data_IF_890025216217
#
_entry.id   IF_890025216217
#
_cell.length_a   1.000
_cell.length_b   1.000
_cell.length_c   1.000
_cell.angle_alpha   90.00
_cell.angle_beta   90.00
_cell.angle_gamma   90.00
#
_symmetry.space_group_name_H-M   'P 1'
#
loop_
_entity.id
_entity.type
_entity.pdbx_description
1 polymer ?
#
# COMPACT_ATOMS: atom_id res chain seq x y z
N UNK A 1 41.62 15.20 -27.23
CA UNK A 1 40.68 16.17 -27.31
C UNK A 1 39.52 15.72 -27.87
N UNK A 2 38.34 15.71 -26.88
CA UNK A 2 37.22 14.86 -27.07
C UNK A 2 36.08 16.08 -26.61
N UNK A 3 35.49 16.74 -27.68
CA UNK A 3 33.88 17.18 -27.27
C UNK A 3 33.06 16.86 -28.87
N UNK A 4 33.12 16.10 -29.42
CA UNK A 4 32.53 16.32 -30.96
C UNK A 4 31.04 15.19 -30.05
N UNK A 5 31.07 13.86 -29.82
CA UNK A 5 30.26 13.35 -29.55
C UNK A 5 28.76 13.13 -28.31
N UNK A 6 29.40 14.93 -27.79
CA UNK A 6 27.90 15.41 -27.17
C UNK A 6 26.72 15.98 -27.66
N UNK A 7 27.11 16.54 -28.42
CA UNK A 7 25.86 17.35 -29.04
C UNK A 7 25.11 16.64 -29.89
N UNK A 8 26.01 15.76 -30.86
CA UNK A 8 24.41 14.53 -30.90
C UNK A 8 23.18 13.99 -30.65
N UNK A 9 23.94 13.36 -29.26
CA UNK A 9 22.92 12.70 -28.28
C UNK A 9 21.87 13.75 -27.34
N UNK A 10 22.66 15.27 -27.37
CA UNK A 10 21.84 15.92 -26.39
C UNK A 10 20.74 16.66 -27.75
N UNK A 11 20.94 16.40 -28.65
CA UNK A 11 20.01 16.76 -30.13
C UNK A 11 18.98 15.77 -29.98
N UNK A 12 18.92 14.55 -30.10
CA UNK A 12 18.31 13.44 -29.83
C UNK A 12 17.29 13.77 -28.24
N UNK A 13 18.09 13.96 -27.24
CA UNK A 13 17.13 14.19 -26.08
C UNK A 13 16.23 15.58 -26.03
N UNK A 14 16.88 16.71 -26.94
CA UNK A 14 16.12 17.59 -26.86
C UNK A 14 15.03 17.79 -28.15
N UNK A 15 14.98 16.84 -29.02
CA UNK A 15 14.00 16.19 -29.87
C UNK A 15 12.70 15.57 -29.18
N UNK A 16 13.45 14.79 -28.21
CA UNK A 16 12.65 13.82 -27.53
C UNK A 16 11.68 14.49 -26.32
N UNK A 17 12.61 15.19 -25.87
CA UNK A 17 11.61 16.02 -24.92
C UNK A 17 10.81 17.63 -25.01
N UNK A 18 11.00 17.90 -26.83
CA UNK A 18 10.13 19.21 -27.29
C UNK A 18 8.82 18.00 -27.79
N UNK A 19 9.26 17.28 -28.10
CA UNK A 19 7.90 16.32 -28.39
C UNK A 19 7.32 15.93 -27.22
N UNK A 20 7.63 15.70 -25.81
CA UNK A 20 7.16 15.44 -24.97
C UNK A 20 6.56 16.81 -23.90
N UNK A 21 7.05 17.84 -24.82
CA UNK A 21 6.06 19.35 -24.22
C UNK A 21 4.67 19.72 -24.41
N UNK A 22 4.19 18.55 -26.05
CA UNK A 22 2.84 19.17 -26.33
C UNK A 22 2.19 17.77 -26.17
N UNK A 23 2.38 16.75 -25.46
CA UNK A 23 1.60 15.22 -24.83
C UNK A 23 1.25 15.60 -23.81
N UNK A 24 1.60 16.97 -22.78
CA UNK A 24 1.02 17.23 -21.10
C UNK A 24 -0.58 18.07 -21.54
N UNK A 25 -0.83 18.08 -22.94
CA UNK A 25 -2.49 18.43 -22.86
C UNK A 25 -3.44 17.75 -22.30
N UNK A 26 -3.24 16.24 -21.71
CA UNK A 26 -4.41 15.80 -21.39
C UNK A 26 -3.81 15.15 -20.07
N UNK A 27 -3.54 15.24 -19.02
CA UNK A 27 -3.33 14.05 -17.99
C UNK A 27 -4.90 13.93 -17.54
N UNK A 28 -5.30 13.01 -18.28
CA UNK A 28 -7.09 12.62 -17.95
C UNK A 28 -7.56 12.28 -16.76
N UNK A 29 -9.19 12.74 -16.36
CA UNK A 29 -8.88 13.06 -14.45
C UNK A 29 -7.99 11.62 -13.83
N UNK A 30 -8.70 10.71 -14.56
CA UNK A 30 -8.70 9.05 -14.46
C UNK A 30 -6.59 9.27 -13.94
N UNK A 31 -5.65 9.58 -14.49
CA UNK A 31 -4.50 10.01 -14.35
C UNK A 31 -3.90 10.83 -12.77
N UNK A 32 -4.55 11.49 -12.90
CA UNK A 32 -4.53 12.79 -11.66
C UNK A 32 -4.93 12.08 -10.46
N UNK A 33 -6.06 11.26 -10.13
CA UNK A 33 -6.79 10.94 -9.47
C UNK A 33 -5.66 9.13 -8.95
N UNK A 34 -5.26 8.54 -10.10
CA UNK A 34 -4.17 7.34 -9.59
C UNK A 34 -3.06 8.03 -8.94
N UNK A 35 -2.37 9.29 -9.63
CA UNK A 35 -1.17 9.57 -8.83
C UNK A 35 -2.21 10.37 -7.13
N UNK A 36 -2.78 10.63 -7.06
CA UNK A 36 -3.45 11.09 -5.47
C UNK A 36 -3.59 10.03 -5.08
N UNK A 37 -4.36 8.91 -5.53
CA UNK A 37 -4.15 7.48 -4.71
C UNK A 37 -2.97 7.00 -4.50
N UNK A 38 -1.83 7.29 -5.20
CA UNK A 38 -0.65 6.47 -4.50
C UNK A 38 -0.06 7.40 -3.62
N UNK A 39 -0.28 8.58 -3.52
CA UNK A 39 0.08 9.37 -2.66
C UNK A 39 -0.55 9.70 -1.17
N UNK A 40 -1.87 9.40 -1.22
CA UNK A 40 -2.59 8.66 -0.45
C UNK A 40 -2.01 6.99 0.46
N UNK A 41 -1.93 6.14 -0.39
CA UNK A 41 -1.71 5.05 -0.09
C UNK A 41 -0.14 4.75 0.49
N UNK A 42 0.75 5.39 0.18
CA UNK A 42 1.97 5.73 0.52
C UNK A 42 2.46 6.54 1.93
N UNK A 43 1.38 7.93 1.82
CA UNK A 43 1.57 8.46 3.05
C UNK A 43 0.73 7.63 4.49
N UNK A 44 0.12 6.81 4.29
CA UNK A 44 -0.22 5.82 5.16
C UNK A 44 0.42 4.98 5.51
N UNK A 45 0.94 4.46 4.32
CA UNK A 45 2.13 3.34 4.84
C UNK A 45 3.31 3.61 5.45
N UNK A 46 3.70 4.82 5.00
CA UNK A 46 4.86 5.44 5.76
C UNK A 46 4.49 5.30 7.50
N UNK A 47 3.23 5.79 7.93
CA UNK A 47 2.50 5.43 9.00
C UNK A 47 2.87 4.31 9.92
N UNK A 48 2.57 3.25 8.95
CA UNK A 48 2.08 2.00 9.31
C UNK A 48 4.20 1.52 9.60
N UNK A 49 5.08 2.59 9.13
CA UNK A 49 6.29 1.34 8.84
C UNK A 49 7.17 2.13 9.95
N UNK A 50 6.24 3.59 10.76
CA UNK A 50 7.12 3.89 11.79
C UNK A 50 6.41 2.96 13.06
N UNK A 51 5.46 2.61 12.62
CA UNK A 51 4.97 1.50 13.92
C UNK A 51 5.23 -0.30 13.93
N UNK A 52 5.56 -0.37 13.39
CA UNK A 52 6.79 -1.41 12.96
C UNK A 52 7.61 -1.67 13.69
N UNK A 53 7.84 -3.13 14.53
CA UNK A 53 9.04 -3.04 14.61
C UNK A 53 10.06 -3.61 14.20
N UNK A 54 11.40 -3.49 13.84
CA UNK A 54 12.81 -4.23 12.68
C UNK A 54 11.88 -5.50 12.16
N UNK A 55 12.63 -5.71 10.57
CA UNK A 55 12.20 -6.83 9.82
C UNK A 55 12.91 -7.95 10.73
N UNK A 56 12.37 -9.17 10.65
CA UNK A 56 11.12 -9.47 9.90
C UNK A 56 10.21 -9.74 10.80
N UNK A 57 8.67 -8.98 10.47
CA UNK A 57 7.43 -9.24 11.35
C UNK A 57 6.84 -9.46 9.97
N UNK A 58 5.69 -10.36 9.91
CA UNK A 58 4.29 -11.04 9.21
C UNK A 58 3.62 -9.57 9.30
N UNK A 59 3.39 -9.15 8.00
CA UNK A 59 2.24 -8.05 7.69
C UNK A 59 1.21 -8.74 6.75
N UNK A 60 0.13 -8.61 6.96
CA UNK A 60 -1.03 -8.76 6.17
C UNK A 60 -1.51 -7.64 5.59
N UNK A 61 -1.56 -7.46 4.09
CA UNK A 61 -1.71 -6.29 3.63
C UNK A 61 -3.27 -6.38 2.78
N UNK A 62 -4.32 -5.77 3.12
CA UNK A 62 -5.46 -6.13 3.00
C UNK A 62 -6.27 -5.08 3.00
N UNK A 63 -6.89 -4.70 1.11
CA UNK A 63 -7.83 -3.52 0.50
C UNK A 63 -8.93 -4.19 -0.33
N UNK A 64 -9.77 -3.40 -0.57
CA UNK A 64 -10.63 -3.87 -1.67
C UNK A 64 -10.34 -4.00 -3.07
N UNK A 65 -9.64 -2.92 -3.41
CA UNK A 65 -8.98 -2.27 -4.89
C UNK A 65 -7.76 -3.12 -4.78
N UNK A 66 -7.54 -4.33 -6.08
CA UNK A 66 -6.31 -4.61 -6.31
C UNK A 66 -4.92 -3.78 -6.18
N UNK A 67 -5.19 -2.34 -6.99
CA UNK A 67 -3.71 -1.46 -6.72
C UNK A 67 -3.29 -0.93 -5.53
N UNK A 68 -4.44 -0.82 -4.71
CA UNK A 68 -3.95 -0.71 -3.19
C UNK A 68 -3.20 -2.05 -2.69
N UNK A 69 -3.65 -2.82 -3.11
CA UNK A 69 -2.84 -4.57 -2.46
C UNK A 69 -0.98 -4.34 -2.62
N UNK A 70 -1.55 -3.97 -4.36
CA UNK A 70 0.36 -4.37 -4.90
C UNK A 70 0.65 -2.97 -4.13
N UNK A 71 -0.12 -1.88 -4.26
CA UNK A 71 0.79 -0.33 -3.55
C UNK A 71 1.20 -0.81 -2.26
N UNK A 72 0.26 -1.02 -1.30
CA UNK A 72 0.80 -1.27 -0.22
C UNK A 72 1.96 -2.13 0.26
N UNK A 73 1.32 -3.61 -0.56
CA UNK A 73 2.07 -4.47 0.00
C UNK A 73 3.82 -4.39 -0.53
N UNK A 74 4.32 -3.26 -2.10
CA UNK A 74 5.44 -2.72 -2.57
C UNK A 74 5.87 -1.63 -1.54
N UNK A 75 4.89 -0.97 -0.86
CA UNK A 75 5.52 0.20 0.39
C UNK A 75 6.13 -0.18 1.39
N UNK A 76 5.31 -1.71 1.58
CA UNK A 76 6.09 -2.70 3.25
C UNK A 76 7.19 -3.46 2.60
N UNK A 77 7.87 -3.48 1.45
CA UNK A 77 9.27 -4.37 1.50
C UNK A 77 10.35 -3.78 2.30
N UNK A 78 11.26 -4.34 3.04
CA UNK A 78 11.72 -5.81 3.09
C UNK A 78 10.52 -6.31 4.64
N UNK A 79 9.89 -6.31 4.51
CA UNK A 79 8.54 -7.03 6.10
C UNK A 79 8.38 -8.33 4.85
N UNK A 80 7.60 -9.39 5.70
CA UNK A 80 7.12 -10.13 5.15
C UNK A 80 5.59 -10.18 4.82
N UNK A 81 5.68 -9.55 3.80
CA UNK A 81 3.60 -9.12 3.25
C UNK A 81 3.49 -10.18 2.79
N UNK A 82 1.79 -10.08 3.37
CA UNK A 82 1.29 -11.28 2.62
C UNK A 82 0.22 -10.70 2.13
N UNK A 83 -0.31 -10.63 0.86
CA UNK A 83 -1.59 -10.23 0.31
C UNK A 83 -2.08 -10.87 -0.92
N UNK A 84 -3.39 -10.88 -0.83
CA UNK A 84 -4.18 -11.91 -2.24
C UNK A 84 -3.69 -11.32 -3.29
N UNK A 85 -3.07 -10.84 -4.72
CA UNK A 85 -3.32 -9.71 -5.15
C UNK A 85 -4.46 -10.02 -5.96
N UNK A 86 -4.94 -11.48 -7.05
CA UNK A 86 -5.91 -11.17 -7.64
C UNK A 86 -6.70 -11.14 -6.78
N UNK A 87 -7.05 -12.01 -5.46
CA UNK A 87 -8.36 -12.01 -5.02
C UNK A 87 -8.54 -11.34 -3.82
N UNK A 88 -10.03 -10.53 -3.88
CA UNK A 88 -10.03 -9.78 -2.82
C UNK A 88 -10.01 -10.83 -1.15
N UNK A 89 -9.46 -11.46 -1.31
CA UNK A 89 -9.53 -12.40 0.04
C UNK A 89 -8.70 -11.98 1.49
N UNK A 90 -9.68 -12.22 2.09
CA UNK A 90 -9.01 -12.00 3.61
C UNK A 90 -8.60 -13.67 4.30
N UNK A 91 -6.97 -13.17 4.90
CA UNK A 91 -6.66 -14.76 5.72
C UNK A 91 -7.90 -15.18 6.70
N UNK A 92 -7.68 -16.68 6.58
CA UNK A 92 -8.92 -17.34 7.55
C UNK A 92 -7.48 -17.24 9.06
N UNK A 93 -9.03 -17.07 10.12
CA UNK A 93 -8.33 -16.62 11.57
C UNK A 93 -7.36 -17.33 11.80
N UNK A 94 -7.53 -18.50 11.45
CA UNK A 94 -6.24 -19.79 12.06
C UNK A 94 -4.80 -19.81 11.39
N UNK A 95 -5.07 -18.85 10.01
CA UNK A 95 -3.43 -18.52 9.62
C UNK A 95 -2.67 -17.37 10.45
N UNK A 96 -3.55 -16.49 11.26
CA UNK A 96 -3.47 -15.56 12.60
C UNK A 96 -2.63 -15.82 13.32
N UNK A 97 -1.36 -15.06 13.76
CA UNK A 97 -0.70 -15.45 15.46
C UNK A 97 -0.57 -14.62 15.84
N UNK A 98 -0.39 -14.31 17.16
CA UNK A 98 0.01 -13.20 17.87
C UNK A 98 1.89 -12.62 17.09
N UNK A 99 1.44 -11.65 17.88
CA UNK A 99 3.01 -10.84 16.84
C UNK A 99 2.75 -10.18 15.36
N UNK A 100 1.69 -10.84 14.27
CA UNK A 100 1.70 -10.61 13.19
C UNK A 100 0.74 -9.10 13.07
N UNK A 101 0.93 -8.42 11.81
CA UNK A 101 0.01 -7.16 11.69
C UNK A 101 -0.91 -7.04 10.82
N UNK A 102 -1.61 -6.34 10.86
CA UNK A 102 -2.70 -6.23 10.00
C UNK A 102 -2.94 -4.97 9.39
N UNK A 103 -2.73 -4.59 8.21
CA UNK A 103 -2.66 -3.94 7.52
C UNK A 103 -3.96 -3.44 6.75
N UNK A 104 -5.01 -2.84 7.03
CA UNK A 104 -6.75 -3.10 6.53
C UNK A 104 -6.45 -1.49 5.69
N UNK A 105 -6.76 -1.31 4.45
CA UNK A 105 -6.62 0.15 3.35
C UNK A 105 -7.82 -0.06 3.08
N UNK A 106 -8.94 0.62 3.50
CA UNK A 106 -9.84 0.98 2.63
C UNK A 106 -10.09 -0.40 2.31
N UNK A 107 -10.77 -1.32 3.29
CA UNK A 107 -11.19 -2.15 3.03
C UNK A 107 -12.64 -2.68 3.56
N UNK A 108 -13.94 -3.06 3.03
CA UNK A 108 -14.86 -3.21 3.80
C UNK A 108 -14.69 -4.45 4.38
N UNK A 109 -15.87 -4.67 5.43
CA UNK A 109 -16.17 -5.85 6.09
C UNK A 109 -15.24 -6.35 7.30
N UNK A 110 -14.24 -5.14 8.02
CA UNK A 110 -13.44 -5.66 8.99
C UNK A 110 -13.85 -4.52 9.94
N UNK A 111 -14.19 -5.20 11.14
CA UNK A 111 -15.03 -4.96 12.35
C UNK A 111 -13.72 -4.94 13.65
N UNK A 112 -13.56 -3.57 14.63
CA UNK A 112 -13.11 -3.74 15.52
C UNK A 112 -13.54 -3.43 16.50
N UNK A 113 -14.34 -4.59 17.37
CA UNK A 113 -14.64 -4.40 19.11
C UNK A 113 -13.33 -3.49 20.13
N UNK A 114 -13.37 -2.48 20.03
CA UNK A 114 -12.73 -1.57 20.77
C UNK A 114 -12.48 -1.83 22.44
N UNK A 115 -13.96 -2.17 23.05
CA UNK A 115 -14.04 -2.67 24.34
C UNK A 115 -13.71 -4.09 24.50
N UNK A 116 -13.77 -4.95 24.03
CA UNK A 116 -13.00 -6.74 23.83
C UNK A 116 -11.93 -6.86 23.37
N UNK A 117 -11.03 -6.05 22.58
CA UNK A 117 -9.92 -5.70 21.86
C UNK A 117 -9.82 -7.14 20.49
N UNK A 118 -10.99 -6.83 20.15
CA UNK A 118 -11.83 -8.26 19.21
C UNK A 118 -11.45 -7.66 17.23
N UNK A 119 -10.82 -8.18 16.79
CA UNK A 119 -10.45 -8.16 15.54
C UNK A 119 -11.47 -9.11 14.51
N UNK A 120 -13.00 -8.42 13.84
CA UNK A 120 -13.38 -9.64 13.03
C UNK A 120 -13.16 -9.32 11.90
N UNK A 121 -13.43 -10.47 10.47
CA UNK A 121 -13.97 -10.08 9.12
C UNK A 121 -14.45 -11.47 8.58
N UNK A 122 -15.54 -11.06 7.23
CA UNK A 122 -15.86 -11.50 6.90
C UNK A 122 -16.71 -13.03 8.00
N UNK A 123 -16.90 -14.16 7.93
CA UNK A 123 -17.36 -15.15 8.74
C UNK A 123 -16.38 -15.86 9.72
N UNK A 124 -14.91 -15.19 9.57
CA UNK A 124 -13.97 -16.12 10.48
C UNK A 124 -14.60 -15.81 11.93
N UNK A 125 -13.95 -16.19 13.31
CA UNK A 125 -14.25 -16.65 14.42
C UNK A 125 -13.10 -14.93 14.95
N UNK A 126 -13.69 -14.21 15.53
CA UNK A 126 -13.06 -12.37 16.28
C UNK A 126 -11.50 -13.12 16.58
N UNK A 127 -10.42 -12.38 16.39
CA UNK A 127 -9.20 -12.46 16.75
C UNK A 127 -9.03 -11.74 17.77
N UNK A 128 -8.47 -11.89 18.80
CA UNK A 128 -7.50 -10.53 19.51
C UNK A 128 -6.92 -9.57 19.13
N UNK A 129 -6.89 -8.57 19.11
CA UNK A 129 -6.05 -7.34 18.65
C UNK A 129 -5.83 -6.02 19.38
N UNK A 130 -5.17 -5.29 19.13
CA UNK A 130 -4.91 -4.42 19.75
C UNK A 130 -4.76 -3.12 18.05
N UNK A 131 -5.78 -2.04 18.22
CA UNK A 131 -5.93 -0.91 17.17
C UNK A 131 -4.33 -0.15 17.49
N UNK A 132 -3.54 -0.43 17.00
CA UNK A 132 -2.59 0.86 16.47
C UNK A 132 -2.29 2.11 16.52
N UNK A 133 -3.24 2.18 15.31
CA UNK A 133 -3.91 3.48 14.63
C UNK A 133 -4.96 3.06 13.68
N UNK A 134 -5.59 4.40 13.45
CA UNK A 134 -6.52 4.55 12.29
C UNK A 134 -7.28 6.19 11.60
N UNK A 135 -7.36 5.83 10.22
CA UNK A 135 -7.32 6.82 9.19
C UNK A 135 -7.92 6.97 8.51
N UNK A 136 -9.14 7.57 8.05
CA UNK A 136 -10.16 7.92 6.64
C UNK A 136 -10.32 5.89 6.13
N UNK A 137 -11.12 5.55 7.28
CA UNK A 137 -11.10 4.10 7.28
C UNK A 137 -10.45 3.18 6.70
N UNK A 138 -8.90 3.16 6.62
CA UNK A 138 -8.29 2.55 7.02
C UNK A 138 -7.55 2.29 8.20
N UNK A 139 -6.89 1.21 8.90
CA UNK A 139 -6.27 1.03 10.14
C UNK A 139 -5.05 -0.17 9.88
N UNK A 140 -4.05 0.24 11.21
CA UNK A 140 -3.04 -0.90 11.50
C UNK A 140 -3.44 -1.36 12.76
N UNK A 141 -3.46 -2.78 13.16
CA UNK A 141 -3.92 -3.51 13.88
C UNK A 141 -2.45 -4.53 14.87
N UNK A 142 -2.35 -4.57 15.23
CA UNK A 142 -1.38 -5.92 16.24
C UNK A 142 -2.30 -6.96 17.15
N UNK A 143 -1.86 -8.43 16.19
CA UNK A 143 -2.27 -9.07 16.34
C UNK A 143 -1.83 -9.82 18.39
N UNK A 144 -2.66 -9.96 18.73
CA UNK A 144 -2.28 -10.56 20.40
C UNK A 144 -2.34 -11.84 20.55
#
# INVERSE_FOLDING_TARGET
MGIALDVRWQWNLARQVMVTGELYGGKSWRDRHLVADDRAVFAFIEKVRINLPPSPVRVFMVADEHYYRDRGAYHLYPYNVYFSPWENAMPPASAVHSGDYFVVYQRRGVQYDAANRRLRWSDNPPVPAELVFSEGGSAMFRIL
#
